data_IF_119273593556
#
_entry.id   IF_119273593556
#
_cell.length_a   1.000
_cell.length_b   1.000
_cell.length_c   1.000
_cell.angle_alpha   90.00
_cell.angle_beta   90.00
_cell.angle_gamma   90.00
#
_symmetry.space_group_name_H-M   'P 1'
#
loop_
_entity.id
_entity.type
_entity.pdbx_description
1 polymer ?
#
# COMPACT_ATOMS: atom_id res chain seq x y z
N UNK A 1 9.41 25.12 -28.28
CA UNK A 1 8.34 24.24 -27.79
C UNK A 1 6.81 23.91 -28.51
N UNK A 2 6.62 23.16 -29.40
CA UNK A 2 5.34 22.72 -29.90
C UNK A 2 4.19 22.91 -29.46
N UNK A 3 4.04 24.07 -29.23
CA UNK A 3 2.59 24.36 -28.77
C UNK A 3 1.34 24.14 -29.45
N UNK A 4 1.40 23.74 -30.96
CA UNK A 4 0.45 22.79 -31.52
C UNK A 4 0.17 21.26 -31.18
N UNK A 5 1.17 20.73 -30.69
CA UNK A 5 1.24 18.85 -30.12
C UNK A 5 0.62 18.88 -28.84
N UNK A 6 1.00 19.71 -28.22
CA UNK A 6 0.04 20.23 -26.86
C UNK A 6 -1.06 20.39 -26.87
N UNK A 7 -1.63 21.51 -28.18
CA UNK A 7 -3.76 21.60 -28.09
C UNK A 7 -4.05 20.06 -28.64
N UNK A 8 -3.38 19.83 -29.64
CA UNK A 8 -4.11 18.63 -30.10
C UNK A 8 -3.83 17.58 -29.31
N UNK A 9 -2.73 17.04 -28.11
CA UNK A 9 -2.96 16.21 -27.58
C UNK A 9 -4.22 16.60 -26.08
N UNK A 10 -4.35 17.54 -25.72
CA UNK A 10 -5.43 18.29 -24.87
C UNK A 10 -7.01 18.09 -25.48
N UNK A 11 -7.18 18.38 -26.90
CA UNK A 11 -8.42 18.32 -27.76
C UNK A 11 -8.73 16.61 -27.42
N UNK A 12 -7.38 15.92 -27.92
CA UNK A 12 -8.23 14.50 -27.70
C UNK A 12 -8.27 13.61 -26.85
N UNK A 13 -7.28 14.52 -25.78
CA UNK A 13 -7.56 13.89 -23.89
C UNK A 13 -9.17 14.48 -23.41
N UNK A 14 -9.74 15.32 -24.04
CA UNK A 14 -10.84 16.10 -23.53
C UNK A 14 -12.19 14.95 -24.16
N UNK A 15 -12.00 14.98 -24.97
CA UNK A 15 -12.74 13.96 -26.16
C UNK A 15 -12.75 13.02 -25.44
N UNK A 16 -11.23 11.96 -25.59
CA UNK A 16 -11.71 10.36 -24.87
C UNK A 16 -12.22 10.32 -23.80
N UNK A 17 -11.85 11.86 -22.79
CA UNK A 17 -12.35 11.60 -21.09
C UNK A 17 -14.13 11.42 -21.23
N UNK A 18 -14.69 12.39 -21.92
CA UNK A 18 -16.07 12.74 -22.29
C UNK A 18 -16.59 11.75 -22.87
N UNK A 19 -15.77 11.14 -23.70
CA UNK A 19 -16.55 9.17 -24.75
C UNK A 19 -16.80 8.45 -22.96
N UNK A 20 -15.29 8.03 -22.56
CA UNK A 20 -15.37 7.05 -21.70
C UNK A 20 -16.70 7.66 -20.38
N UNK A 21 -16.56 9.18 -20.24
CA UNK A 21 -17.23 9.49 -18.91
C UNK A 21 -18.93 8.97 -19.66
N UNK A 22 -19.00 9.52 -20.83
CA UNK A 22 -20.96 8.93 -21.37
C UNK A 22 -20.97 7.37 -21.46
N UNK A 23 -19.92 6.62 -21.79
CA UNK A 23 -20.20 5.21 -21.81
C UNK A 23 -20.01 4.55 -20.29
N UNK A 24 -19.71 5.46 -19.45
CA UNK A 24 -19.14 4.47 -18.20
C UNK A 24 -20.72 5.25 -17.27
N UNK A 25 -20.98 5.99 -17.73
CA UNK A 25 -22.22 7.32 -16.60
C UNK A 25 -23.80 6.46 -17.28
N UNK A 26 -23.92 5.17 -16.74
CA UNK A 26 -24.99 4.61 -16.31
C UNK A 26 -25.62 5.15 -15.31
N UNK A 27 -26.55 6.03 -15.16
CA UNK A 27 -27.00 6.55 -13.93
C UNK A 27 -27.00 8.15 -13.52
N UNK A 28 -27.78 8.67 -14.04
CA UNK A 28 -27.66 10.26 -13.80
C UNK A 28 -28.34 10.37 -12.11
N UNK A 29 -27.25 10.33 -11.41
CA UNK A 29 -27.49 10.65 -10.28
C UNK A 29 -27.64 12.34 -9.96
N UNK A 30 -28.56 12.67 -9.79
CA UNK A 30 -29.39 13.66 -9.40
C UNK A 30 -28.33 14.62 -8.34
N UNK A 31 -28.31 15.89 -8.42
CA UNK A 31 -27.36 16.55 -8.01
C UNK A 31 -27.46 16.78 -6.26
N UNK A 32 -26.93 15.65 -5.64
CA UNK A 32 -26.94 15.58 -4.24
C UNK A 32 -26.24 16.49 -3.40
N UNK A 33 -27.21 17.59 -2.58
CA UNK A 33 -26.80 18.51 -1.67
C UNK A 33 -25.06 17.34 -0.99
N UNK A 34 -24.47 18.47 -0.45
CA UNK A 34 -23.39 17.78 0.28
C UNK A 34 -23.44 17.32 1.57
N UNK A 35 -23.83 15.75 1.17
CA UNK A 35 -23.59 14.87 2.01
C UNK A 35 -22.31 14.85 2.83
N UNK A 36 -22.00 15.68 3.72
CA UNK A 36 -20.91 15.57 4.54
C UNK A 36 -21.00 13.98 4.61
N UNK A 37 -19.92 13.23 4.08
CA UNK A 37 -19.52 12.16 4.13
C UNK A 37 -19.43 11.69 5.71
N UNK A 38 -20.35 11.81 6.45
CA UNK A 38 -20.31 10.95 7.72
C UNK A 38 -20.12 9.44 7.18
N UNK A 39 -18.76 9.39 7.45
CA UNK A 39 -18.15 8.19 7.38
C UNK A 39 -18.62 7.43 8.71
N UNK A 40 -19.90 7.25 8.05
CA UNK A 40 -20.24 6.11 8.91
C UNK A 40 -19.32 5.01 9.42
N UNK A 41 -18.70 4.75 10.27
CA UNK A 41 -17.84 3.79 10.80
C UNK A 41 -18.63 2.66 10.87
N UNK A 42 -18.68 1.55 10.08
CA UNK A 42 -19.47 0.59 10.67
C UNK A 42 -19.08 0.37 12.04
N UNK A 43 -19.86 0.23 13.01
CA UNK A 43 -20.15 0.13 14.41
C UNK A 43 -18.83 -1.02 14.48
N UNK A 44 -17.82 -0.36 15.11
CA UNK A 44 -16.07 -1.39 15.14
C UNK A 44 -17.25 -2.91 15.65
N UNK A 45 -16.87 -3.94 14.29
CA UNK A 45 -17.39 -4.81 14.44
C UNK A 45 -16.93 -5.64 15.53
N UNK A 46 -17.66 -6.27 16.55
CA UNK A 46 -17.51 -6.76 17.69
C UNK A 46 -16.20 -7.24 18.00
N UNK A 47 -15.18 -6.86 18.68
CA UNK A 47 -14.03 -7.40 18.55
C UNK A 47 -13.99 -8.95 19.12
N UNK A 48 -13.40 -9.89 18.21
CA UNK A 48 -13.20 -11.07 18.41
C UNK A 48 -12.53 -11.28 18.87
N UNK A 49 -12.96 -12.19 20.04
CA UNK A 49 -12.30 -12.62 20.87
C UNK A 49 -10.97 -13.32 20.92
N UNK A 50 -9.87 -13.09 21.92
CA UNK A 50 -8.46 -13.67 21.47
C UNK A 50 -8.10 -15.22 21.10
N UNK A 51 -9.91 -15.73 21.66
CA UNK A 51 -9.54 -17.28 21.18
C UNK A 51 -9.99 -17.97 19.58
N UNK A 52 -10.98 -16.73 19.33
CA UNK A 52 -11.87 -16.62 17.89
C UNK A 52 -10.37 -16.30 16.71
N UNK A 53 -9.14 -15.11 17.73
CA UNK A 53 -8.18 -14.80 16.79
C UNK A 53 -7.09 -15.84 16.56
N UNK A 54 -7.08 -16.63 17.58
CA UNK A 54 -6.01 -17.50 17.55
C UNK A 54 -6.69 -18.96 16.50
N UNK A 55 -7.73 -19.19 16.91
CA UNK A 55 -8.11 -20.19 15.87
C UNK A 55 -8.10 -19.71 14.04
N UNK A 56 -8.59 -18.19 13.97
CA UNK A 56 -8.75 -17.82 12.66
C UNK A 56 -7.18 -17.56 11.85
N UNK A 57 -6.09 -17.44 13.15
CA UNK A 57 -4.70 -17.54 12.32
C UNK A 57 -4.27 -18.84 12.02
N UNK A 58 -4.61 -19.78 12.96
CA UNK A 58 -4.44 -21.12 12.19
C UNK A 58 -4.36 -21.43 10.79
N UNK A 59 -5.74 -21.22 10.74
CA UNK A 59 -6.38 -21.31 9.59
C UNK A 59 -6.33 -20.65 8.19
N UNK A 60 -5.63 -20.88 7.26
CA UNK A 60 -5.96 -19.70 6.04
C UNK A 60 -7.21 -19.38 5.95
N UNK A 61 -7.26 -17.74 5.48
CA UNK A 61 -8.83 -17.19 5.52
C UNK A 61 -9.33 -18.36 4.28
N UNK A 62 -8.60 -18.95 2.61
CA UNK A 62 -9.09 -19.29 1.95
C UNK A 62 -9.75 -20.56 1.72
N UNK A 63 -8.65 -21.22 3.17
CA UNK A 63 -9.72 -22.32 3.57
C UNK A 63 -10.75 -22.17 4.23
N UNK A 64 -11.03 -21.53 5.04
CA UNK A 64 -12.21 -21.08 6.39
C UNK A 64 -13.26 -20.67 5.19
N UNK A 65 -13.32 -19.69 4.30
CA UNK A 65 -14.69 -18.96 3.32
C UNK A 65 -14.63 -19.72 2.65
N UNK A 66 -13.62 -20.16 1.67
CA UNK A 66 -14.01 -21.33 0.25
C UNK A 66 -14.04 -22.22 0.14
N UNK A 67 -13.45 -23.26 1.37
CA UNK A 67 -13.70 -24.78 1.83
C UNK A 67 -12.28 -25.45 0.73
N UNK A 68 -11.28 -24.08 0.30
CA UNK A 68 -9.99 -24.64 -0.49
C UNK A 68 -9.29 -25.35 0.26
N UNK A 69 -9.44 -26.56 -0.60
CA UNK A 69 -8.01 -27.51 -0.36
C UNK A 69 -6.59 -26.93 -0.59
N UNK A 70 -5.89 -27.18 0.47
CA UNK A 70 -4.58 -26.53 0.64
C UNK A 70 -3.36 -27.39 -0.53
N UNK A 71 -3.28 -28.65 -0.18
CA UNK A 71 -2.47 -29.29 -0.97
C UNK A 71 -3.06 -28.67 -2.72
N UNK A 72 -3.90 -29.49 -3.37
CA UNK A 72 -4.15 -28.99 -4.43
C UNK A 72 -4.03 -27.46 -4.78
N UNK A 73 -4.22 -26.70 -3.95
CA UNK A 73 -4.06 -25.07 -4.23
C UNK A 73 -2.40 -24.82 -4.06
N UNK A 74 -1.59 -25.47 -3.80
CA UNK A 74 -0.49 -25.38 -3.70
C UNK A 74 0.57 -26.02 -4.63
N UNK A 75 0.23 -27.10 -5.51
CA UNK A 75 0.16 -27.79 -6.50
C UNK A 75 0.03 -27.01 -7.57
N UNK A 76 -1.04 -26.26 -7.69
CA UNK A 76 -1.73 -25.50 -8.48
C UNK A 76 -1.09 -24.36 -8.99
N UNK A 77 -0.44 -23.60 -8.02
CA UNK A 77 0.31 -22.38 -7.61
C UNK A 77 1.98 -22.10 -7.36
N UNK A 78 2.26 -23.82 -7.32
CA UNK A 78 3.69 -23.40 -7.39
C UNK A 78 4.20 -24.31 -8.08
N UNK A 79 5.38 -23.39 -8.64
CA UNK A 79 5.87 -24.19 -9.81
C UNK A 79 7.47 -24.32 -9.18
N UNK A 80 8.10 -25.54 -9.59
CA UNK A 80 9.35 -25.70 -9.25
C UNK A 80 9.77 -24.95 -9.90
N UNK A 81 10.88 -23.49 -9.38
CA UNK A 81 12.26 -22.77 -9.68
C UNK A 81 12.92 -23.80 -9.76
N UNK A 82 13.46 -24.08 -11.23
CA UNK A 82 14.64 -24.41 -11.16
C UNK A 82 15.61 -23.01 -10.80
N UNK A 83 16.46 -24.10 -10.16
CA UNK A 83 17.38 -22.92 -9.44
C UNK A 83 19.06 -22.90 -10.64
N UNK A 84 18.83 -21.72 -11.04
CA UNK A 84 19.57 -21.68 -11.98
C UNK A 84 20.89 -20.81 -11.01
N UNK A 85 21.76 -21.96 -10.77
CA UNK A 85 22.67 -21.58 -9.67
C UNK A 85 23.25 -19.95 -10.04
N UNK A 86 23.03 -18.77 -9.58
CA UNK A 86 23.69 -17.39 -10.08
C UNK A 86 25.01 -17.36 -9.64
N UNK A 87 26.02 -17.65 -10.52
CA UNK A 87 27.10 -16.88 -10.06
C UNK A 87 27.41 -15.89 -9.10
N UNK A 88 28.43 -16.29 -7.95
CA UNK A 88 28.36 -15.19 -7.12
C UNK A 88 28.43 -14.16 -7.35
N UNK A 89 27.88 -13.12 -7.13
CA UNK A 89 28.28 -11.41 -7.59
C UNK A 89 29.44 -10.86 -7.14
N UNK A 90 30.48 -10.96 -7.05
CA UNK A 90 31.45 -10.25 -6.06
C UNK A 90 31.50 -8.87 -6.21
N UNK A 91 30.47 -8.22 -4.73
CA UNK A 91 30.85 -6.68 -5.14
C UNK A 91 31.67 -6.39 -4.61
N UNK A 92 32.91 -6.02 -5.07
CA UNK A 92 33.90 -4.98 -4.58
C UNK A 92 33.02 -3.79 -3.91
N UNK A 93 33.23 -3.40 -2.46
CA UNK A 93 32.47 -2.51 -1.75
C UNK A 93 33.28 -0.88 -2.61
N UNK A 94 32.59 0.09 -3.15
CA UNK A 94 32.76 1.05 -3.35
C UNK A 94 32.37 1.54 -2.18
N UNK A 95 33.50 2.44 -1.17
CA UNK A 95 33.32 3.16 -0.18
C UNK A 95 32.58 4.41 -0.96
N UNK A 96 31.46 4.96 -0.44
CA UNK A 96 31.60 6.62 -0.90
C UNK A 96 31.25 7.12 0.75
N UNK A 97 31.82 8.06 0.75
CA UNK A 97 31.57 8.70 2.05
C UNK A 97 29.51 9.19 2.30
N UNK A 98 29.06 8.61 3.33
CA UNK A 98 28.14 9.15 3.44
C UNK A 98 28.32 10.74 4.22
N UNK A 99 27.68 11.66 3.22
CA UNK A 99 27.52 12.70 3.88
C UNK A 99 26.50 12.63 5.26
N UNK A 100 26.34 12.24 6.51
CA UNK A 100 26.13 12.33 7.61
C UNK A 100 25.07 13.49 7.93
N UNK A 101 23.93 14.18 7.73
CA UNK A 101 22.99 15.21 7.96
C UNK A 101 21.80 14.81 7.28
N UNK A 102 20.46 14.75 7.94
CA UNK A 102 20.21 15.47 9.19
C UNK A 102 19.25 14.21 9.71
N UNK A 103 18.92 13.90 10.79
CA UNK A 103 18.59 13.07 11.56
C UNK A 103 20.04 11.38 12.44
N UNK A 104 20.68 12.05 12.75
CA UNK A 104 21.67 10.86 12.95
C UNK A 104 20.78 10.13 14.14
N UNK A 105 20.12 8.78 14.04
CA UNK A 105 19.48 8.33 15.07
C UNK A 105 20.28 8.44 16.40
N UNK A 106 19.74 8.94 17.50
CA UNK A 106 19.83 9.13 18.76
C UNK A 106 20.11 7.41 18.78
N UNK A 107 21.45 7.13 19.18
CA UNK A 107 22.51 5.86 19.90
C UNK A 107 22.01 6.32 21.54
N UNK A 108 20.81 5.34 22.14
CA UNK A 108 20.82 5.81 23.96
C UNK A 108 20.23 5.05 24.31
N UNK A 109 19.79 4.61 25.63
CA UNK A 109 18.88 3.88 26.27
C UNK A 109 17.71 4.03 25.87
N UNK A 110 16.71 3.17 25.76
CA UNK A 110 15.27 2.58 25.45
C UNK A 110 14.37 4.11 26.21
N UNK A 111 15.18 4.37 27.43
CA UNK A 111 14.20 5.57 28.35
C UNK A 111 14.59 6.71 27.86
N UNK A 112 15.96 6.79 27.04
CA UNK A 112 16.49 8.33 26.48
C UNK A 112 15.05 8.51 25.24
N UNK A 113 15.19 7.22 25.19
CA UNK A 113 14.40 7.63 23.35
C UNK A 113 13.06 7.74 23.48
N UNK A 114 12.56 6.92 24.42
CA UNK A 114 10.93 7.73 25.15
C UNK A 114 10.56 9.05 25.68
N UNK A 115 11.80 9.22 25.96
CA UNK A 115 11.70 10.49 26.94
C UNK A 115 10.71 11.57 25.83
N UNK A 116 10.45 12.51 26.60
CA UNK A 116 9.20 13.76 25.71
C UNK A 116 10.21 14.57 25.50
N UNK A 117 10.25 14.84 24.18
CA UNK A 117 11.54 16.24 23.97
C UNK A 117 10.79 17.46 24.36
N UNK A 118 11.55 17.84 25.23
CA UNK A 118 11.57 19.03 25.80
C UNK A 118 12.26 20.09 24.45
N UNK A 119 11.89 21.05 24.33
CA UNK A 119 12.07 21.90 23.27
C UNK A 119 13.30 22.83 24.38
N UNK A 120 14.72 22.86 23.65
CA UNK A 120 15.36 23.65 24.26
C UNK A 120 15.00 24.92 23.91
N UNK A 121 14.29 25.35 24.79
CA UNK A 121 14.06 26.99 24.73
C UNK A 121 15.24 28.09 24.53
N UNK A 122 16.00 27.89 23.23
CA UNK A 122 17.70 28.99 23.18
C UNK A 122 16.55 30.10 23.15
N UNK A 123 17.28 31.04 24.52
CA UNK A 123 17.53 32.26 24.61
C UNK A 123 19.04 33.02 23.75
#
# INVERSE_FOLDING_TARGET
>A
MSTFSYRAGYALGTVTREFLRAVKQSTPAAPAKPLMARRAMPAAAPHLSGQVLEQMCQVPAIVRRKQVDLNAWYEANTREVQVKVKKPRTRKPKTKPVQAATNALRLGSLNELIAPIEPSMNC
#
